data_IF_936559836250
#
_entry.id   IF_936559836250
#
_cell.length_a   1.000
_cell.length_b   1.000
_cell.length_c   1.000
_cell.angle_alpha   90.00
_cell.angle_beta   90.00
_cell.angle_gamma   90.00
#
_symmetry.space_group_name_H-M   'P 1'
#
loop_
_entity.id
_entity.type
_entity.pdbx_description
1 polymer ?
#
# COMPACT_ATOMS: atom_id res chain seq x y z
N UNK A 1 -22.89 -13.61 -7.52
CA UNK A 1 -23.59 -13.27 -8.48
C UNK A 1 -22.68 -14.12 -9.88
N UNK A 2 -20.95 -13.28 -10.05
CA UNK A 2 -20.45 -13.96 -11.30
C UNK A 2 -20.57 -15.62 -11.13
N UNK A 3 -20.43 -16.30 -9.55
CA UNK A 3 -20.37 -17.39 -9.48
C UNK A 3 -21.07 -18.30 -10.09
N UNK A 4 -22.42 -17.60 -10.25
CA UNK A 4 -23.37 -18.46 -10.84
C UNK A 4 -23.31 -18.12 -12.66
N UNK A 5 -23.36 -17.24 -13.05
CA UNK A 5 -23.09 -17.07 -14.36
C UNK A 5 -22.40 -17.77 -14.95
N UNK A 6 -20.94 -17.36 -14.32
CA UNK A 6 -19.85 -17.96 -15.01
C UNK A 6 -19.06 -19.19 -14.04
N UNK A 7 -19.61 -20.62 -14.03
CA UNK A 7 -19.17 -21.92 -13.05
C UNK A 7 -17.95 -22.09 -13.52
N UNK A 8 -17.39 -22.04 -14.38
CA UNK A 8 -16.03 -22.84 -14.63
C UNK A 8 -14.82 -21.73 -14.88
N UNK A 9 -15.32 -20.17 -14.70
CA UNK A 9 -14.40 -19.43 -14.47
C UNK A 9 -14.27 -19.30 -13.15
N UNK A 10 -15.38 -19.67 -12.63
CA UNK A 10 -15.19 -19.76 -10.70
C UNK A 10 -14.31 -21.01 -10.39
N UNK A 11 -14.45 -21.69 -10.52
CA UNK A 11 -13.60 -23.46 -10.82
C UNK A 11 -12.25 -22.88 -10.72
N UNK A 12 -12.06 -22.44 -11.74
CA UNK A 12 -10.67 -22.63 -12.42
C UNK A 12 -9.50 -20.88 -11.78
N UNK A 13 -10.42 -20.15 -10.87
CA UNK A 13 -10.18 -18.94 -10.33
C UNK A 13 -9.45 -19.50 -9.31
N UNK A 14 -10.67 -20.51 -8.72
CA UNK A 14 -10.39 -20.75 -7.17
C UNK A 14 -9.32 -21.68 -6.89
N UNK A 15 -9.21 -22.81 -8.07
CA UNK A 15 -8.07 -23.65 -8.13
C UNK A 15 -6.46 -22.71 -7.91
N UNK A 16 -6.81 -21.74 -9.13
CA UNK A 16 -5.10 -20.92 -9.30
C UNK A 16 -5.07 -20.38 -8.38
N UNK A 17 -6.21 -19.49 -7.29
CA UNK A 17 -5.66 -19.17 -6.44
C UNK A 17 -4.78 -20.15 -5.20
N UNK A 18 -6.03 -21.24 -4.88
CA UNK A 18 -5.35 -22.43 -4.37
C UNK A 18 -3.93 -22.57 -4.30
N UNK A 19 -3.38 -22.64 -6.07
CA UNK A 19 -1.92 -23.50 -6.15
C UNK A 19 -1.23 -22.14 -6.04
N UNK A 20 -1.66 -20.66 -5.93
CA UNK A 20 -0.77 -19.57 -5.49
C UNK A 20 -0.87 -19.42 -4.01
N UNK A 21 -1.22 -20.71 -3.04
CA UNK A 21 -1.31 -20.22 -1.26
C UNK A 21 -2.58 -19.54 -0.97
N UNK A 22 -3.40 -19.18 -1.72
CA UNK A 22 -4.73 -18.56 -1.02
C UNK A 22 -5.81 -19.33 -0.30
N UNK A 23 -6.08 -19.10 0.88
CA UNK A 23 -7.61 -19.59 1.47
C UNK A 23 -8.42 -19.25 0.83
N UNK A 24 -9.33 -20.27 0.86
CA UNK A 24 -10.66 -20.42 0.14
C UNK A 24 -11.56 -18.79 0.75
N UNK A 25 -11.66 -18.46 1.86
CA UNK A 25 -12.46 -17.36 1.82
C UNK A 25 -11.44 -15.97 1.27
N UNK A 26 -10.25 -16.18 1.36
CA UNK A 26 -9.72 -14.87 0.58
C UNK A 26 -9.97 -15.20 -1.15
N UNK A 27 -9.71 -16.57 -1.61
CA UNK A 27 -9.92 -16.71 -2.99
C UNK A 27 -11.41 -16.17 -3.18
N UNK A 28 -12.44 -16.60 -2.92
CA UNK A 28 -13.96 -15.89 -2.72
C UNK A 28 -14.01 -14.67 -2.61
N UNK A 29 -13.33 -13.86 -1.50
CA UNK A 29 -13.08 -12.41 -1.70
C UNK A 29 -12.85 -11.83 -2.80
N UNK A 30 -11.43 -12.22 -3.28
CA UNK A 30 -11.38 -11.63 -4.79
C UNK A 30 -12.15 -11.84 -5.79
N UNK A 31 -12.69 -13.08 -5.89
CA UNK A 31 -13.68 -13.62 -6.65
C UNK A 31 -15.05 -12.52 -7.08
N UNK A 32 -15.39 -12.34 -5.63
CA UNK A 32 -16.51 -11.46 -5.67
C UNK A 32 -16.35 -10.08 -6.13
N UNK A 33 -14.42 -9.24 -5.80
CA UNK A 33 -14.45 -8.34 -6.44
C UNK A 33 -14.11 -8.57 -8.16
N UNK A 34 -13.77 -9.29 -8.44
CA UNK A 34 -13.88 -9.12 -9.62
C UNK A 34 -15.58 -9.31 -10.49
N UNK A 35 -16.35 -9.95 -9.58
CA UNK A 35 -17.50 -9.10 -9.36
C UNK A 35 -18.13 -7.66 -9.29
N UNK A 36 -17.70 -6.99 -8.91
CA UNK A 36 -17.51 -5.72 -8.99
C UNK A 36 -17.29 -4.79 -9.94
N UNK A 37 -16.01 -5.25 -10.99
CA UNK A 37 -15.07 -4.95 -12.15
C UNK A 37 -16.26 -5.00 -13.14
N UNK A 38 -16.70 -6.27 -13.22
CA UNK A 38 -17.60 -6.56 -14.29
C UNK A 38 -19.17 -5.87 -14.26
N UNK A 39 -19.18 -5.56 -13.27
CA UNK A 39 -20.76 -5.22 -13.14
C UNK A 39 -20.10 -3.63 -12.83
N UNK A 40 -19.32 -2.67 -12.74
CA UNK A 40 -19.08 -1.54 -13.09
C UNK A 40 -18.75 -1.44 -14.11
N UNK A 41 -18.33 -2.08 -15.17
CA UNK A 41 -17.52 -1.99 -16.75
C UNK A 41 -18.67 -2.65 -17.75
N UNK A 42 -19.59 -3.45 -16.95
CA UNK A 42 -20.45 -4.19 -18.13
C UNK A 42 -19.71 -4.77 -19.11
N UNK A 43 -18.92 -5.62 -18.47
CA UNK A 43 -17.77 -6.23 -19.52
C UNK A 43 -17.86 -7.77 -19.00
N UNK A 44 -17.19 -8.54 -19.62
CA UNK A 44 -16.79 -9.71 -19.54
C UNK A 44 -15.34 -9.67 -19.05
N UNK A 45 -15.17 -10.61 -17.96
CA UNK A 45 -14.10 -10.52 -17.39
C UNK A 45 -12.63 -10.83 -18.42
N UNK A 46 -12.56 -11.25 -19.25
CA UNK A 46 -11.76 -11.42 -20.66
C UNK A 46 -11.51 -9.81 -21.65
N UNK A 47 -12.52 -9.32 -21.23
CA UNK A 47 -12.70 -8.05 -22.06
C UNK A 47 -12.47 -6.82 -20.91
N UNK A 48 -11.68 -7.07 -19.86
CA UNK A 48 -11.34 -5.97 -18.87
C UNK A 48 -9.55 -5.72 -19.29
N UNK A 49 -9.28 -4.40 -20.05
CA UNK A 49 -8.22 -4.27 -20.25
C UNK A 49 -7.51 -3.46 -18.71
N UNK A 50 -6.44 -3.30 -18.71
CA UNK A 50 -5.14 -2.52 -17.64
C UNK A 50 -6.03 -0.93 -17.65
N UNK A 51 -6.27 -0.40 -18.04
CA UNK A 51 -7.26 0.72 -18.07
C UNK A 51 -8.52 0.70 -17.24
N UNK A 52 -9.24 -0.58 -17.06
CA UNK A 52 -10.54 -0.96 -16.66
C UNK A 52 -10.08 -0.88 -15.05
N UNK A 53 -9.00 -2.04 -15.04
CA UNK A 53 -8.35 -2.39 -13.50
C UNK A 53 -7.72 -0.84 -12.92
N UNK A 54 -6.87 -0.08 -13.45
CA UNK A 54 -6.46 0.92 -12.89
C UNK A 54 -7.96 2.36 -12.75
N UNK A 55 -8.85 2.39 -13.26
CA UNK A 55 -10.30 3.30 -13.08
C UNK A 55 -10.81 2.32 -11.90
N UNK A 56 -11.26 1.08 -12.02
CA UNK A 56 -11.85 0.75 -10.91
C UNK A 56 -11.00 0.38 -9.59
N UNK A 57 -9.67 -0.12 -9.86
CA UNK A 57 -8.93 0.24 -8.40
C UNK A 57 -9.04 1.50 -7.67
N UNK A 58 -8.85 2.70 -8.42
CA UNK A 58 -8.84 4.22 -8.01
C UNK A 58 -10.21 4.35 -7.57
N UNK A 59 -11.38 4.02 -7.89
CA UNK A 59 -12.47 4.09 -7.35
C UNK A 59 -12.73 3.58 -6.02
N UNK A 60 -12.69 2.63 -5.88
CA UNK A 60 -12.71 1.42 -4.88
C UNK A 60 -11.70 1.75 -4.06
N UNK A 61 -10.39 1.95 -3.95
CA UNK A 61 -9.45 3.12 -2.81
C UNK A 61 -10.20 3.95 -2.48
N UNK A 62 -11.07 5.25 -3.01
CA UNK A 62 -11.60 6.01 -2.98
C UNK A 62 -13.06 6.11 -2.20
N UNK A 63 -13.37 5.07 -2.46
CA UNK A 63 -14.81 4.78 -1.46
C UNK A 63 -14.61 3.93 0.03
N UNK A 64 -13.21 3.04 -0.41
CA UNK A 64 -12.57 3.04 0.96
C UNK A 64 -12.10 3.89 1.90
N UNK A 65 -11.66 4.82 1.25
CA UNK A 65 -11.19 5.74 2.34
C UNK A 65 -12.07 6.51 2.88
N UNK A 66 -13.26 6.78 2.23
CA UNK A 66 -14.78 7.32 3.03
C UNK A 66 -15.09 6.49 3.86
N UNK A 67 -15.11 5.57 4.16
CA UNK A 67 -15.61 4.54 5.27
C UNK A 67 -14.44 4.15 6.22
N UNK A 68 -15.20 4.74 7.54
CA UNK A 68 -14.53 4.63 9.15
C UNK A 68 -14.11 3.12 9.26
N UNK A 69 -12.50 2.75 9.39
CA UNK A 69 -12.25 1.40 9.58
C UNK A 69 -12.68 0.86 8.39
N UNK A 70 -12.66 1.11 7.77
CA UNK A 70 -12.08 0.10 6.44
C UNK A 70 -11.11 -0.15 5.99
N UNK A 71 -9.88 -1.46 5.99
CA UNK A 71 -8.88 -1.35 5.73
C UNK A 71 -8.51 -1.35 4.54
N UNK A 72 -8.38 -0.02 3.74
CA UNK A 72 -7.63 0.24 2.62
C UNK A 72 -6.19 0.05 1.92
N UNK A 73 -5.42 -0.95 3.16
CA UNK A 73 -4.40 -1.48 3.39
C UNK A 73 -5.04 -3.10 2.68
N UNK A 74 -6.34 -3.80 3.20
CA UNK A 74 -6.22 -5.04 3.28
C UNK A 74 -6.87 -4.89 1.66
N UNK A 75 -7.64 -3.91 1.26
CA UNK A 75 -8.59 -4.28 -0.07
C UNK A 75 -7.22 -3.47 -1.13
N UNK A 76 -6.39 -2.94 -1.03
CA UNK A 76 -5.31 -2.89 -2.05
C UNK A 76 -4.51 -4.14 -2.06
N UNK A 77 -4.40 -4.82 -0.91
CA UNK A 77 -3.47 -6.26 -0.73
C UNK A 77 -4.55 -7.29 -1.38
N UNK A 78 -5.73 -7.17 -1.36
CA UNK A 78 -6.86 -7.90 -2.10
C UNK A 78 -6.62 -7.91 -3.75
N UNK A 79 -6.73 -6.45 -4.25
CA UNK A 79 -6.39 -5.97 -5.36
C UNK A 79 -5.25 -6.69 -6.51
N UNK A 80 -4.22 -6.59 -5.87
CA UNK A 80 -2.81 -6.95 -6.45
C UNK A 80 -3.04 -8.73 -6.28
N UNK A 81 -4.14 -9.49 -5.35
CA UNK A 81 -4.07 -10.49 -5.14
C UNK A 81 -5.01 -11.19 -6.07
N UNK A 82 -5.98 -10.47 -6.79
CA UNK A 82 -7.04 -10.45 -7.55
C UNK A 82 -5.85 -10.54 -8.83
N UNK A 83 -5.38 -9.47 -9.46
CA UNK A 83 -4.39 -9.73 -10.47
C UNK A 83 -3.63 -10.47 -10.67
N UNK A 84 -3.14 -10.99 -9.84
CA UNK A 84 -2.38 -12.10 -9.40
C UNK A 84 -2.80 -13.00 -10.00
N UNK A 85 -3.98 -13.89 -9.61
CA UNK A 85 -4.73 -14.88 -9.83
C UNK A 85 -4.97 -14.81 -11.14
N UNK A 86 -5.77 -13.29 -11.72
CA UNK A 86 -6.17 -13.50 -13.52
C UNK A 86 -4.90 -13.57 -13.98
N UNK A 87 -4.09 -13.07 -13.37
CA UNK A 87 -2.88 -13.25 -14.55
C UNK A 87 -2.37 -14.82 -15.05
N UNK A 88 -2.50 -15.70 -13.60
CA UNK A 88 -1.81 -17.32 -13.67
C UNK A 88 -3.59 -17.43 -14.30
N UNK A 89 -4.39 -17.63 -14.23
CA UNK A 89 -5.70 -17.81 -14.99
C UNK A 89 -5.50 -17.71 -16.49
N UNK A 90 -4.49 -16.43 -16.77
CA UNK A 90 -4.50 -16.48 -18.55
C UNK A 90 -6.32 -15.60 -18.79
N UNK A 91 -6.19 -14.73 -17.84
CA UNK A 91 -7.29 -13.55 -17.89
C UNK A 91 -6.79 -12.52 -18.10
N UNK A 92 -5.46 -12.14 -17.87
CA UNK A 92 -4.92 -10.83 -18.02
C UNK A 92 -3.59 -11.62 -18.44
N UNK A 93 -2.89 -10.52 -19.81
CA UNK A 93 -1.61 -10.83 -20.24
C UNK A 93 -0.75 -9.88 -19.45
N UNK A 94 -0.97 -9.13 -18.56
CA UNK A 94 -0.04 -7.89 -17.60
C UNK A 94 -0.07 -8.89 -16.30
N UNK A 95 1.51 -8.54 -16.24
CA UNK A 95 2.04 -8.61 -14.27
C UNK A 95 1.48 -7.92 -13.25
N UNK A 96 0.69 -8.47 -12.17
CA UNK A 96 0.80 -7.28 -11.46
C UNK A 96 1.66 -6.44 -11.18
N UNK A 97 0.92 -5.29 -10.92
CA UNK A 97 2.63 -4.52 -10.68
C UNK A 97 1.83 -4.11 -9.13
N UNK A 98 2.98 -4.23 -7.77
CA UNK A 98 2.26 -3.29 -6.81
C UNK A 98 2.95 -2.10 -6.98
N UNK A 99 1.36 -1.44 -6.80
CA UNK A 99 1.02 0.16 -7.63
C UNK A 99 1.38 0.78 -6.16
N UNK A 100 1.94 0.29 -5.07
CA UNK A 100 2.17 1.23 -3.94
C UNK A 100 3.22 2.02 -4.41
N UNK A 101 3.10 3.65 -4.42
CA UNK A 101 4.28 4.31 -4.14
C UNK A 101 5.30 3.36 -3.01
N UNK A 102 6.70 2.79 -3.85
CA UNK A 102 7.47 1.93 -2.91
C UNK A 102 7.68 2.83 -1.72
N UNK A 103 7.46 2.17 -0.79
CA UNK A 103 7.86 3.09 0.75
C UNK A 103 8.83 3.91 0.78
N UNK A 104 10.11 3.22 -0.02
CA UNK A 104 10.63 4.34 -0.43
C UNK A 104 10.55 5.51 -0.93
N UNK A 105 10.04 5.65 -1.80
CA UNK A 105 9.25 6.71 -2.62
C UNK A 105 8.72 7.99 -1.56
N UNK A 106 7.97 7.58 -0.77
CA UNK A 106 7.17 7.88 0.22
C UNK A 106 7.82 8.30 1.42
N UNK A 107 9.30 7.54 1.93
CA UNK A 107 10.13 7.64 2.80
C UNK A 107 10.65 9.08 2.12
N UNK A 108 11.18 9.36 0.90
CA UNK A 108 12.12 10.12 0.22
C UNK A 108 11.50 11.42 0.15
N UNK A 109 10.32 11.23 -0.33
CA UNK A 109 9.11 12.57 -0.14
C UNK A 109 8.50 12.92 1.25
N UNK A 110 8.60 12.39 2.16
CA UNK A 110 8.31 12.39 3.23
C UNK A 110 9.60 13.77 4.04
N UNK A 111 11.14 12.77 3.95
CA UNK A 111 12.25 13.48 3.99
C UNK A 111 12.55 14.80 3.28
N UNK A 112 12.35 15.03 2.18
CA UNK A 112 12.24 16.36 1.70
C UNK A 112 11.93 17.45 1.92
N UNK A 113 10.29 17.19 3.17
CA UNK A 113 9.71 18.01 3.45
C UNK A 113 10.39 18.60 5.31
N UNK A 114 11.37 18.05 5.09
CA UNK A 114 12.45 18.36 6.66
C UNK A 114 13.57 19.32 6.13
N UNK A 115 14.20 20.00 7.04
CA UNK A 115 15.04 20.82 6.95
C UNK A 115 16.46 19.92 6.50
N UNK A 116 16.87 20.24 5.45
CA UNK A 116 18.26 19.15 5.09
C UNK A 116 18.95 19.01 5.58
N UNK A 117 19.48 19.72 6.77
CA UNK A 117 20.68 19.58 7.65
C UNK A 117 20.50 18.46 8.86
N UNK A 118 18.82 18.71 9.42
CA UNK A 118 17.75 18.06 10.04
C UNK A 118 18.14 16.28 9.52
N UNK A 119 17.24 16.56 8.77
CA UNK A 119 17.18 15.04 7.68
C UNK A 119 18.21 14.37 7.52
N UNK A 120 19.47 14.88 7.02
CA UNK A 120 21.06 14.49 7.10
C UNK A 120 21.37 13.78 8.24
N UNK A 121 21.12 14.48 9.47
CA UNK A 121 21.81 14.20 10.59
C UNK A 121 21.17 13.00 11.29
N UNK A 122 19.29 12.80 10.78
CA UNK A 122 19.01 11.96 11.19
C UNK A 122 19.04 10.88 10.56
N UNK A 123 19.43 10.86 9.10
CA UNK A 123 19.81 9.90 8.34
C UNK A 123 20.52 9.35 8.61
N UNK A 124 21.94 9.91 9.06
CA UNK A 124 23.47 9.78 9.20
C UNK A 124 23.51 8.44 10.64
N UNK A 125 22.54 8.96 11.46
CA UNK A 125 22.31 8.44 12.67
C UNK A 125 21.50 7.11 12.42
N UNK A 126 20.76 6.96 11.79
CA UNK A 126 20.13 5.36 11.25
C UNK A 126 20.99 4.50 11.21
N UNK A 127 21.81 4.95 9.83
CA UNK A 127 23.19 4.59 9.44
C UNK A 127 23.76 4.19 10.17
N UNK A 128 24.56 4.37 11.36
CA UNK A 128 25.55 3.94 12.60
C UNK A 128 24.10 3.02 12.87
N UNK A 129 23.06 3.15 13.13
CA UNK A 129 22.50 1.87 14.10
C UNK A 129 22.24 0.77 13.11
N UNK A 130 22.35 0.66 11.70
CA UNK A 130 22.08 -0.11 10.66
C UNK A 130 22.92 -1.06 11.19
N UNK A 131 24.17 -0.65 11.67
CA UNK A 131 25.53 -1.72 11.69
C UNK A 131 25.13 -2.23 13.22
N UNK A 132 24.37 -1.93 13.55
CA UNK A 132 24.74 -2.74 15.53
C UNK A 132 22.83 -3.29 15.94
N UNK A 133 22.04 -3.25 14.90
CA UNK A 133 20.04 -3.40 15.68
C UNK A 133 20.24 -3.86 14.65
N UNK A 134 18.81 -4.64 14.79
CA UNK A 134 17.93 -5.75 13.72
C UNK A 134 17.44 -4.21 12.92
N UNK A 135 17.49 -5.19 12.00
CA UNK A 135 16.47 -4.53 10.70
C UNK A 135 14.90 -3.75 11.12
N UNK A 136 14.38 -4.65 11.74
CA UNK A 136 13.03 -4.29 12.19
C UNK A 136 12.93 -2.89 13.39
N UNK A 137 14.15 -3.40 14.43
CA UNK A 137 14.05 -2.04 15.31
C UNK A 137 15.09 -0.66 14.56
N UNK A 138 15.78 -0.96 12.94
CA UNK A 138 15.80 0.68 12.72
C UNK A 138 15.12 0.94 11.97
N UNK A 139 13.87 0.32 11.37
CA UNK A 139 12.63 0.79 10.80
C UNK A 139 11.54 1.49 11.51
N UNK A 140 11.71 1.09 12.20
CA UNK A 140 11.12 1.64 13.89
C UNK A 140 11.73 2.44 14.16
N UNK A 141 13.29 2.81 14.40
CA UNK A 141 13.70 4.03 14.41
C UNK A 141 13.25 5.22 13.79
N UNK A 142 13.12 4.58 12.35
CA UNK A 142 13.20 5.79 11.44
C UNK A 142 11.88 6.20 11.19
N UNK A 143 11.13 5.46 11.39
CA UNK A 143 9.58 6.02 11.34
C UNK A 143 9.40 7.11 12.67
N UNK A 144 9.75 6.32 13.51
CA UNK A 144 9.38 7.99 14.68
C UNK A 144 10.41 8.84 14.86
N UNK A 145 11.71 8.92 14.12
CA UNK A 145 12.08 10.02 13.70
C UNK A 145 11.53 11.00 12.65
N UNK A 146 11.46 10.36 11.85
CA UNK A 146 10.46 11.13 10.58
C UNK A 146 9.48 11.73 10.60
N UNK A 147 8.52 10.83 11.47
CA UNK A 147 7.37 11.44 11.71
C UNK A 147 7.54 12.48 12.64
N UNK A 148 8.45 12.63 14.04
CA UNK A 148 8.77 13.69 15.19
C UNK A 148 9.66 14.69 13.95
N UNK A 149 10.27 14.78 13.11
CA UNK A 149 11.42 15.73 11.87
C UNK A 149 9.58 16.46 11.59
N UNK A 150 8.83 15.70 10.52
CA UNK A 150 7.96 16.21 10.14
C UNK A 150 6.86 17.21 10.69
N UNK A 151 6.62 16.43 12.31
CA UNK A 151 6.01 17.56 12.95
C UNK A 151 6.44 18.51 13.43
N UNK A 152 7.92 18.80 13.81
CA UNK A 152 8.96 20.04 13.98
C UNK A 152 8.93 20.50 13.00
N UNK A 153 8.93 19.98 11.58
CA UNK A 153 9.04 21.17 10.42
C UNK A 153 7.96 21.72 10.18
N UNK A 154 6.43 21.07 10.33
CA UNK A 154 4.89 21.47 10.32
C UNK A 154 4.67 22.52 11.38
N UNK A 155 5.34 22.88 12.67
CA UNK A 155 5.11 23.56 14.20
C UNK A 155 5.79 24.70 14.10
N UNK A 156 7.06 24.16 13.52
CA UNK A 156 8.09 25.69 14.19
C UNK A 156 9.29 25.79 12.77
N UNK A 157 9.15 26.21 11.85
CA UNK A 157 9.94 26.37 10.19
C UNK A 157 11.58 26.86 10.96
N UNK A 158 11.45 27.58 12.31
CA UNK A 158 12.89 28.01 11.96
C UNK A 158 13.84 27.22 13.16
N UNK A 159 13.44 25.92 13.17
CA UNK A 159 13.93 24.89 13.08
C UNK A 159 14.73 24.11 12.51
N UNK A 160 16.35 24.62 12.26
CA UNK A 160 16.87 23.94 10.82
C UNK A 160 17.43 22.61 11.33
N UNK A 161 18.15 22.84 12.15
CA UNK A 161 18.73 21.20 13.01
C UNK A 161 18.84 20.84 14.04
N UNK A 162 19.19 19.33 14.28
CA UNK A 162 18.46 18.89 15.46
C UNK A 162 19.31 19.36 16.63
N UNK A 163 20.47 20.57 16.57
CA UNK A 163 20.89 21.20 17.93
C UNK A 163 19.99 22.27 18.17
N UNK A 164 19.07 22.80 17.76
CA UNK A 164 17.96 23.52 17.83
C UNK A 164 16.46 23.36 18.55
N UNK A 165 16.34 22.00 18.64
CA UNK A 165 15.48 21.02 19.23
C UNK A 165 15.87 21.66 20.90
N UNK A 166 14.48 21.63 21.11
CA UNK A 166 14.16 22.02 22.73
C UNK A 166 12.95 21.03 23.23
N UNK A 167 13.13 21.21 24.59
CA UNK A 167 12.64 20.36 24.96
C UNK A 167 11.01 19.88 24.46
N UNK A 168 10.12 21.29 24.43
CA UNK A 168 8.90 21.58 23.74
C UNK A 168 8.65 20.79 22.91
N UNK A 169 9.17 20.63 21.96
CA UNK A 169 9.03 20.01 20.55
C UNK A 169 9.11 18.42 20.82
N UNK A 170 9.68 17.92 22.24
CA UNK A 170 9.95 16.31 22.27
C UNK A 170 8.30 16.28 22.96
N UNK A 171 7.91 17.11 24.00
CA UNK A 171 6.85 16.95 24.92
C UNK A 171 5.39 17.02 24.07
N UNK A 172 5.68 17.75 22.49
CA UNK A 172 4.63 18.08 21.64
C UNK A 172 4.16 16.79 21.04
N UNK A 173 4.86 16.03 20.75
CA UNK A 173 5.23 14.44 19.99
C UNK A 173 4.53 13.60 20.93
N UNK A 174 4.40 13.40 22.05
CA UNK A 174 4.05 12.65 23.04
C UNK A 174 2.39 12.13 23.04
#
# INVERSE_FOLDING_TARGET
MLARTEPELHLRFMETARALGFRDHLAMYQFNLLGHFVALFGKQPHELHQSHWDQGRNLLLEAARRIPNRGVKTLSTSLFNLEATLFHCELSDELPRRRHPDRADIRAAEWSRVAPTMASTMQHYLEQIAGTLRPGTVQNAELTLREFALLVAAEDTTVTCVAELKRRHVERYR
#
